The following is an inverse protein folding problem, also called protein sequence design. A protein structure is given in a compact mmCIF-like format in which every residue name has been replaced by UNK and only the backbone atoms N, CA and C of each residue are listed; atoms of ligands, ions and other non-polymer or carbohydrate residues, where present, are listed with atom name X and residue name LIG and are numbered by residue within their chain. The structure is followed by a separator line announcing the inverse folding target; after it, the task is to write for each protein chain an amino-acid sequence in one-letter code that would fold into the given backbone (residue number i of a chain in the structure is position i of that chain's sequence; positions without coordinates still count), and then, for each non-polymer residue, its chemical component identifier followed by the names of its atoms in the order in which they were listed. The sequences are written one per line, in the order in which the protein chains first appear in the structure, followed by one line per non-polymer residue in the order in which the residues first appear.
data_IF_762180073447
#
_entry.id   IF_762180073447
#
_cell.length_a   1.000
_cell.length_b   1.000
_cell.length_c   1.000
_cell.angle_alpha   90.00
_cell.angle_beta   90.00
_cell.angle_gamma   90.00
#
_symmetry.space_group_name_H-M   'P 1'
#
loop_
_entity.id
_entity.type
_entity.pdbx_description
1 polymer ?
#
# COMPACT_ATOMS: atom_id res chain seq x y z
N UNK A 1 -3.55 3.75 -14.85
CA UNK A 1 -3.00 2.75 -13.94
C UNK A 1 -2.83 2.78 -13.07
N UNK A 2 -1.64 3.69 -12.91
CA UNK A 2 -0.69 4.65 -12.20
C UNK A 2 -1.79 5.11 -10.19
N UNK A 3 -2.92 5.87 -10.79
CA UNK A 3 -4.08 6.31 -10.17
C UNK A 3 -5.00 5.19 -9.48
N UNK A 4 -5.27 4.51 -10.48
CA UNK A 4 -5.99 3.14 -10.12
C UNK A 4 -5.24 2.06 -9.12
N UNK A 5 -4.25 2.02 -8.77
CA UNK A 5 -3.14 1.18 -8.29
C UNK A 5 -3.11 2.17 -6.73
N UNK A 6 -2.80 3.55 -6.43
CA UNK A 6 -3.04 3.91 -5.70
C UNK A 6 -4.15 4.28 -4.90
N UNK A 7 -5.24 4.52 -5.58
CA UNK A 7 -6.94 4.12 -5.10
C UNK A 7 -7.05 3.02 -4.33
N UNK A 8 -6.57 2.19 -4.62
CA UNK A 8 -6.88 0.72 -4.49
C UNK A 8 -5.56 0.55 -3.44
N UNK A 9 -4.62 1.11 -3.35
CA UNK A 9 -3.84 0.59 -1.92
C UNK A 9 -4.17 1.45 -0.97
N UNK A 10 -4.54 2.69 -1.48
CA UNK A 10 -5.19 3.58 -0.29
C UNK A 10 -6.71 3.11 0.98
N UNK A 11 -7.39 2.43 -0.21
CA UNK A 11 -8.60 1.13 0.40
C UNK A 11 -8.40 0.34 0.95
N UNK A 12 -7.44 -0.63 0.42
CA UNK A 12 -6.98 -1.69 1.54
C UNK A 12 -6.41 -1.17 2.18
N UNK A 13 -5.57 -0.30 2.59
CA UNK A 13 -5.22 -0.11 3.93
C UNK A 13 -5.73 0.62 5.05
N UNK A 14 -6.88 1.76 4.69
CA UNK A 14 -7.85 1.90 5.11
C UNK A 14 -9.02 1.22 5.81
N UNK A 15 -9.29 -0.48 5.10
CA UNK A 15 -10.34 -0.98 5.49
C UNK A 15 -9.48 -2.10 6.92
N UNK A 16 -7.96 -2.25 6.44
CA UNK A 16 -7.14 -2.90 7.01
C UNK A 16 -7.12 -2.04 8.45
N UNK A 17 -7.20 -0.58 8.47
CA UNK A 17 -6.97 0.06 9.92
C UNK A 17 -7.90 0.24 10.76
N UNK A 18 -9.06 0.21 9.71
CA UNK A 18 -10.60 0.03 10.23
C UNK A 18 -11.16 -0.83 10.97
N UNK A 19 -10.43 -2.00 10.53
CA UNK A 19 -10.62 -3.82 10.89
C UNK A 19 -9.80 -3.67 12.11
N UNK A 20 -8.70 -3.49 12.17
CA UNK A 20 -7.79 -3.28 13.31
C UNK A 20 -7.34 -2.52 14.05
N UNK A 21 -7.55 -1.65 14.04
CA UNK A 21 -7.21 -0.26 15.17
C UNK A 21 -8.40 0.13 15.04
N UNK A 22 -9.62 -0.17 14.50
CA UNK A 22 -10.62 0.46 14.96
C UNK A 22 -11.12 2.07 14.19
N UNK A 23 -10.22 2.85 13.70
CA UNK A 23 -10.51 3.93 13.38
C UNK A 23 -11.51 4.66 12.35
N UNK A 24 -12.09 5.45 12.44
CA UNK A 24 -13.16 5.97 11.93
C UNK A 24 -13.35 5.41 10.45
N UNK A 25 -14.28 5.31 9.44
CA UNK A 25 -14.08 5.24 8.15
C UNK A 25 -13.78 6.64 7.37
N UNK A 26 -12.54 6.01 6.62
CA UNK A 26 -11.91 7.06 5.82
C UNK A 26 -10.95 7.91 6.40
N UNK A 27 -10.50 7.46 7.54
CA UNK A 27 -9.40 7.87 8.26
C UNK A 27 -8.48 6.71 8.76
N UNK A 28 -7.09 7.02 8.17
CA UNK A 28 -6.20 6.43 8.46
C UNK A 28 -5.20 6.75 10.01
N UNK A 29 -5.17 5.68 10.44
CA UNK A 29 -4.26 5.82 12.01
C UNK A 29 -2.75 6.80 11.47
N UNK A 30 -2.04 7.17 12.27
CA UNK A 30 -0.61 7.72 12.32
C UNK A 30 0.44 6.51 11.71
N UNK A 31 0.16 5.24 12.03
CA UNK A 31 1.05 4.15 11.63
C UNK A 31 0.87 3.79 9.95
N UNK A 32 -0.58 3.43 10.05
CA UNK A 32 -1.15 3.43 8.65
C UNK A 32 -0.96 4.46 7.57
N UNK A 33 -0.74 5.57 8.11
CA UNK A 33 -0.64 6.94 7.51
C UNK A 33 0.74 6.55 6.77
N UNK A 34 1.77 6.39 7.34
CA UNK A 34 2.87 6.02 7.04
C UNK A 34 3.42 5.38 5.99
N UNK A 35 2.83 3.85 6.53
CA UNK A 35 2.79 2.79 5.53
C UNK A 35 2.13 3.19 3.89
N UNK A 36 0.87 4.07 4.04
CA UNK A 36 0.36 4.92 2.64
C UNK A 36 1.52 5.20 1.84
N UNK A 37 1.69 6.59 2.80
CA UNK A 37 2.81 7.44 2.07
C UNK A 37 3.94 6.86 1.81
N UNK A 38 4.60 5.68 2.47
CA UNK A 38 5.91 4.83 1.88
C UNK A 38 5.23 4.29 0.46
N UNK A 39 4.11 3.77 0.75
CA UNK A 39 3.53 3.01 -1.17
C UNK A 39 3.16 3.80 -1.88
N UNK A 40 2.59 5.35 -1.53
CA UNK A 40 1.87 5.90 -2.88
C UNK A 40 3.85 6.55 -3.40
N UNK A 41 4.21 6.86 -2.36
CA UNK A 41 6.17 7.33 -2.86
C UNK A 41 6.49 5.89 -4.40
N UNK A 42 6.64 4.69 -3.57
CA UNK A 42 6.95 4.17 -4.62
C UNK A 42 6.07 3.15 -5.59
N UNK A 43 4.67 3.91 -5.17
CA UNK A 43 3.95 3.51 -6.71
C UNK A 43 4.11 4.29 -7.34
N UNK A 44 4.29 5.66 -7.40
CA UNK A 44 4.56 7.00 -8.29
C UNK A 44 5.71 6.80 -8.97
N UNK A 45 6.60 6.47 -8.41
CA UNK A 45 8.17 6.59 -9.35
C UNK A 45 8.62 5.04 -9.56
N UNK A 46 7.57 4.02 -9.90
CA UNK A 46 7.73 2.74 -10.48
C UNK A 46 7.87 2.62 -11.89
N UNK A 47 9.13 1.97 -12.29
CA UNK A 47 9.32 1.47 -13.48
C UNK A 47 8.29 0.79 -13.79
N UNK A 48 8.13 -0.22 -13.58
CA UNK A 48 7.62 -1.76 -13.86
C UNK A 48 5.99 -1.32 -14.51
N UNK A 49 5.31 0.06 -13.75
CA UNK A 49 3.49 0.55 -13.67
C UNK A 49 3.26 0.52 -14.82
N UNK A 50 3.66 -0.27 -16.26
CA UNK A 50 2.77 0.06 -17.39
C UNK A 50 3.06 -1.62 -17.84
N UNK A 51 3.97 -2.33 -17.42
CA UNK A 51 4.15 -3.70 -17.55
C UNK A 51 3.44 -5.05 -16.75
N UNK A 52 3.38 -4.65 -15.46
CA UNK A 52 3.23 -5.27 -14.09
C UNK A 52 1.37 -5.34 -14.05
N UNK A 53 1.39 -6.36 -13.28
CA UNK A 53 -0.38 -6.78 -13.21
C UNK A 53 -0.24 -6.37 -11.69
N UNK A 54 0.25 -6.45 -10.70
CA UNK A 54 0.24 -6.59 -9.48
C UNK A 54 1.66 -6.21 -9.20
N UNK A 55 1.67 -5.66 -7.58
CA UNK A 55 2.97 -5.01 -7.01
C UNK A 55 3.57 -6.34 -6.12
N UNK A 56 2.54 -7.71 -5.69
CA UNK A 56 2.90 -8.59 -5.18
C UNK A 56 3.83 -9.70 -6.16
N UNK A 57 3.87 -9.33 -7.45
CA UNK A 57 4.50 -10.31 -8.47
C UNK A 57 5.31 -9.51 -9.27
N UNK A 58 5.72 -8.83 -8.61
CA UNK A 58 6.74 -7.78 -9.48
C UNK A 58 8.39 -8.46 -9.00
N UNK A 59 9.10 -8.57 -10.02
CA UNK A 59 10.35 -9.01 -9.47
C UNK A 59 11.09 -8.65 -8.82
N UNK A 60 11.01 -7.15 -8.69
CA UNK A 60 12.04 -6.29 -8.19
C UNK A 60 11.60 -6.12 -6.86
N UNK A 61 12.52 -6.53 -5.85
CA UNK A 61 12.48 -6.00 -4.31
C UNK A 61 12.03 -4.37 -4.47
N UNK A 62 11.00 -4.08 -4.44
CA UNK A 62 11.05 -2.34 -4.22
C UNK A 62 10.66 -1.69 -3.16
N UNK A 63 10.07 -2.71 -1.63
CA UNK A 63 10.06 -2.43 -0.36
C UNK A 63 10.95 -2.57 0.28
N UNK A 64 11.34 -1.64 1.01
CA UNK A 64 12.09 -2.31 2.23
C UNK A 64 11.55 -3.16 3.22
N UNK A 65 12.25 -3.75 3.93
CA UNK A 65 11.59 -5.25 4.42
C UNK A 65 10.67 -4.75 5.25
N UNK A 66 11.34 -4.09 6.06
CA UNK A 66 9.87 -3.90 7.73
C UNK A 66 8.22 -3.01 7.09
N UNK A 67 8.48 -2.07 5.80
CA UNK A 67 7.46 -2.17 4.98
C UNK A 67 6.55 -3.07 4.48
N UNK A 68 7.11 -3.72 4.01
CA UNK A 68 7.02 -5.07 3.29
C UNK A 68 6.44 -6.22 4.07
N UNK A 69 6.63 -6.07 5.44
CA UNK A 69 6.21 -6.70 6.16
C UNK A 69 4.49 -6.56 6.38
N UNK A 70 5.11 -5.12 6.67
CA UNK A 70 3.33 -4.25 6.76
C UNK A 70 2.39 -4.57 5.52
N UNK A 71 2.72 -4.14 4.59
CA UNK A 71 2.02 -4.12 3.20
C UNK A 71 1.47 -5.84 3.21
N UNK A 72 2.64 -7.11 4.00
CA UNK A 72 1.71 -8.72 3.87
C UNK A 72 1.22 -8.74 4.57
N UNK A 73 1.18 -8.05 5.88
CA UNK A 73 0.11 -7.78 6.97
C UNK A 73 -1.67 -6.96 6.41
N UNK A 74 -1.42 -6.03 6.15
CA UNK A 74 -2.62 -5.04 4.89
C UNK A 74 -3.38 -6.10 4.15
N UNK A 75 -2.41 -6.65 3.56
CA UNK A 75 -3.03 -7.45 2.51
C UNK A 75 -3.38 -9.20 2.47
N UNK A 76 -3.42 -9.32 3.68
CA UNK A 76 -4.16 -10.83 4.67
C UNK A 76 -5.04 -10.27 5.16
#
# INVERSE_FOLDING_TARGET
KRKLELKTMYQIIGIYCHNKHHTPKGQLCEECQKVWQYAEHRIDVCPHMESKTFCSVCKTHCYAPTYREKIREIMR
#
